data_IF_921116963664
#
_entry.id   IF_921116963664
#
_cell.length_a   1.000
_cell.length_b   1.000
_cell.length_c   1.000
_cell.angle_alpha   90.00
_cell.angle_beta   90.00
_cell.angle_gamma   90.00
#
_symmetry.space_group_name_H-M   'P 1'
#
loop_
_entity.id
_entity.type
_entity.pdbx_description
1 polymer ?
#
# COMPACT_ATOMS: atom_id res chain seq x y z
N UNK A 1 -5.84 19.61 -20.34
CA UNK A 1 -5.70 19.79 -18.93
C UNK A 1 -5.39 18.85 -18.38
N UNK A 2 -3.94 18.49 -18.00
CA UNK A 2 -3.75 17.10 -17.62
C UNK A 2 -4.32 16.51 -16.40
N UNK A 3 -4.83 15.66 -16.04
CA UNK A 3 -5.77 14.98 -14.96
C UNK A 3 -4.30 14.81 -13.59
N UNK A 4 -3.99 15.67 -12.65
CA UNK A 4 -3.15 14.70 -11.57
C UNK A 4 -3.51 13.56 -11.20
N UNK A 5 -2.85 12.22 -10.89
CA UNK A 5 -3.88 10.77 -10.97
C UNK A 5 -2.98 10.51 -9.49
N UNK A 6 -3.25 10.25 -8.42
CA UNK A 6 -3.01 9.53 -7.00
C UNK A 6 -2.69 8.08 -6.98
N UNK A 7 -1.42 7.60 -7.16
CA UNK A 7 -1.89 5.55 -6.51
C UNK A 7 -2.14 6.02 -5.18
N UNK A 8 -3.21 5.37 -4.75
CA UNK A 8 -3.75 5.12 -3.59
C UNK A 8 -4.09 3.69 -3.52
N UNK A 9 -4.43 3.80 -2.03
CA UNK A 9 -5.09 2.13 -1.67
C UNK A 9 -6.49 1.98 -1.76
N UNK A 10 -7.05 1.05 -2.06
CA UNK A 10 -8.31 0.90 -2.39
C UNK A 10 -8.74 -0.13 -1.28
N UNK A 11 -9.57 -0.26 -0.57
CA UNK A 11 -9.85 -1.02 0.39
C UNK A 11 -11.78 -1.58 0.72
N UNK A 12 -11.92 -2.75 1.35
CA UNK A 12 -13.40 -3.41 1.42
C UNK A 12 -13.43 -2.29 3.44
N UNK A 13 -14.10 -1.36 2.29
CA UNK A 13 -14.87 -0.33 3.87
C UNK A 13 -15.63 -1.02 4.87
N UNK A 14 -16.51 -1.63 4.66
CA UNK A 14 -17.52 -2.60 4.60
C UNK A 14 -17.33 -4.08 5.96
N UNK A 15 -16.02 -4.51 5.50
CA UNK A 15 -15.08 -5.60 5.65
C UNK A 15 -14.16 -5.09 7.16
N UNK A 16 -13.60 -3.68 6.80
CA UNK A 16 -13.01 -3.08 7.53
C UNK A 16 -13.83 -2.51 8.75
N UNK A 17 -14.91 -1.85 8.58
CA UNK A 17 -16.01 -1.77 9.91
C UNK A 17 -16.41 -2.93 10.54
N UNK A 18 -16.62 -3.57 9.59
CA UNK A 18 -17.44 -5.14 10.83
C UNK A 18 -16.65 -5.74 11.41
N UNK A 19 -14.61 -5.79 11.12
CA UNK A 19 -13.77 -6.09 11.91
C UNK A 19 -13.14 -4.90 12.60
N UNK A 20 -13.65 -3.74 12.90
CA UNK A 20 -12.66 -2.97 13.64
C UNK A 20 -11.52 -2.28 12.86
N UNK A 21 -11.40 -2.75 12.09
CA UNK A 21 -10.35 -2.16 11.14
C UNK A 21 -9.90 -0.81 10.67
N UNK A 22 -8.89 -0.08 10.57
CA UNK A 22 -8.71 1.03 9.81
C UNK A 22 -8.03 0.71 9.02
N UNK A 23 -7.91 1.33 7.62
CA UNK A 23 -6.34 1.90 7.14
C UNK A 23 -5.33 1.59 7.62
N UNK A 24 -4.34 0.67 6.88
CA UNK A 24 -3.04 0.39 7.42
C UNK A 24 -2.26 2.07 7.17
N UNK A 25 -1.61 2.48 7.94
CA UNK A 25 -0.76 4.25 7.76
C UNK A 25 0.46 3.60 7.29
N UNK A 26 1.28 2.67 7.82
CA UNK A 26 2.48 2.18 7.32
C UNK A 26 2.41 1.00 6.54
N UNK A 27 4.05 0.67 5.37
CA UNK A 27 4.24 -0.55 5.00
C UNK A 27 4.02 -1.71 5.56
N UNK A 28 4.83 -1.70 7.00
CA UNK A 28 4.82 -2.47 7.98
C UNK A 28 3.48 -2.67 8.54
N UNK A 29 1.77 -2.04 8.88
CA UNK A 29 1.20 -2.27 9.04
C UNK A 29 0.64 -3.23 8.05
N UNK A 30 0.50 -2.51 6.87
CA UNK A 30 -0.09 -2.92 5.81
C UNK A 30 0.43 -4.81 5.24
N UNK A 31 1.80 -4.92 5.75
CA UNK A 31 1.78 -6.50 5.41
C UNK A 31 1.83 -7.09 7.55
N UNK A 32 1.66 -6.79 7.77
CA UNK A 32 1.11 -7.73 9.14
C UNK A 32 -0.40 -7.69 8.62
N UNK A 33 -1.21 -6.86 8.14
CA UNK A 33 -2.65 -7.34 7.89
C UNK A 33 -2.54 -8.22 6.58
N UNK A 34 -2.00 -8.41 5.64
CA UNK A 34 -1.59 -9.33 4.13
C UNK A 34 -1.46 -10.13 4.81
N UNK A 35 -0.72 -10.21 5.91
CA UNK A 35 0.01 -11.81 6.07
C UNK A 35 -1.31 -12.61 7.50
N UNK A 36 -1.97 -11.92 7.90
CA UNK A 36 -3.05 -12.60 8.69
C UNK A 36 -4.13 -12.89 8.69
N UNK A 37 -3.61 -14.29 7.85
CA UNK A 37 -4.83 -15.38 7.32
C UNK A 37 -6.17 -15.28 8.00
N UNK A 38 -5.68 -15.96 9.48
CA UNK A 38 -7.02 -16.00 10.31
C UNK A 38 -8.08 -14.53 10.19
N UNK A 39 -7.71 -13.75 10.11
CA UNK A 39 -8.46 -12.36 9.64
C UNK A 39 -9.07 -12.47 8.56
N UNK A 40 -8.76 -13.03 7.26
CA UNK A 40 -9.00 -12.93 6.56
C UNK A 40 -9.23 -13.83 5.90
N UNK A 41 -9.82 -15.57 6.66
CA UNK A 41 -10.64 -16.65 7.03
C UNK A 41 -12.01 -16.04 7.75
N UNK A 42 -12.52 -14.99 8.51
CA UNK A 42 -13.04 -14.40 9.31
C UNK A 42 -14.12 -13.49 8.71
N UNK A 43 -13.08 -12.45 7.38
CA UNK A 43 -13.59 -11.79 6.47
C UNK A 43 -14.64 -12.75 5.44
N UNK A 44 -13.95 -13.58 5.24
CA UNK A 44 -14.48 -14.18 3.80
C UNK A 44 -16.07 -14.86 4.83
N UNK A 45 -16.39 -14.62 5.64
CA UNK A 45 -17.49 -15.75 6.44
C UNK A 45 -18.23 -14.08 6.68
N UNK A 46 -17.92 -13.29 6.97
CA UNK A 46 -18.79 -12.01 6.93
C UNK A 46 -19.05 -11.26 5.82
N UNK A 47 -18.15 -11.72 4.49
CA UNK A 47 -18.61 -11.22 3.08
C UNK A 47 -19.69 -11.80 2.53
N UNK A 48 -19.59 -14.12 3.13
CA UNK A 48 -20.77 -14.86 2.92
C UNK A 48 -22.30 -14.54 2.87
N UNK A 49 -22.13 -14.04 4.29
CA UNK A 49 -23.16 -13.67 5.26
C UNK A 49 -23.91 -12.51 4.84
N UNK A 50 -23.11 -11.47 4.65
CA UNK A 50 -23.49 -10.22 3.94
C UNK A 50 -24.02 -10.29 2.63
N UNK A 51 -23.43 -11.03 1.89
CA UNK A 51 -24.02 -11.53 0.22
C UNK A 51 -25.87 -12.27 0.26
N UNK A 52 -25.71 -12.66 1.38
CA UNK A 52 -26.53 -13.54 1.50
C UNK A 52 -27.89 -13.21 2.15
N UNK A 53 -27.99 -11.50 1.92
CA UNK A 53 -29.70 -11.17 2.00
C UNK A 53 -30.82 -11.44 0.99
N UNK A 54 -31.81 -11.69 1.30
CA UNK A 54 -32.52 -12.97 0.61
C UNK A 54 -32.65 -12.02 -0.63
N UNK A 55 -31.82 -12.74 -2.00
CA UNK A 55 -33.01 -12.84 -3.03
C UNK A 55 -33.18 -14.23 -3.29
N UNK A 56 -34.67 -14.40 -3.16
CA UNK A 56 -35.33 -16.07 -3.24
C UNK A 56 -35.11 -16.49 -4.71
N UNK A 57 -34.21 -17.60 -4.67
CA UNK A 57 -34.29 -18.85 -5.38
C UNK A 57 -33.34 -19.73 -5.21
N UNK A 58 -33.88 -20.83 -4.27
CA UNK A 58 -33.00 -22.07 -3.42
C UNK A 58 -33.67 -22.96 -4.98
N UNK A 59 -32.35 -23.06 -5.81
CA UNK A 59 -32.81 -24.68 -6.55
C UNK A 59 -31.31 -25.82 -6.24
N UNK A 60 -32.11 -26.51 -5.63
CA UNK A 60 -31.23 -27.62 -4.62
C UNK A 60 -30.94 -28.64 -5.95
N UNK A 61 -29.08 -29.01 -6.04
CA UNK A 61 -28.88 -29.73 -6.58
C UNK A 61 -27.65 -30.55 -5.96
N UNK A 62 -28.08 -31.75 -5.79
CA UNK A 62 -26.55 -32.86 -4.72
C UNK A 62 -25.90 -33.49 -5.88
N UNK A 63 -24.72 -33.44 -5.73
CA UNK A 63 -23.75 -33.95 -7.05
C UNK A 63 -22.23 -33.70 -6.56
N UNK A 64 -21.71 -35.06 -6.21
CA UNK A 64 -20.22 -35.28 -6.50
C UNK A 64 -19.20 -34.73 -5.37
N UNK A 65 -18.96 -35.78 -4.43
CA UNK A 65 -17.14 -36.17 -3.98
C UNK A 65 -16.49 -36.12 -5.30
N UNK A 66 -15.68 -34.80 -5.03
CA UNK A 66 -14.14 -34.71 -6.00
C UNK A 66 -13.23 -33.81 -4.78
N UNK A 67 -12.09 -34.22 -5.01
CA UNK A 67 -10.97 -33.34 -4.16
C UNK A 67 -10.78 -32.59 -4.21
N UNK A 68 -11.73 -31.25 -3.23
CA UNK A 68 -11.10 -30.10 -3.08
C UNK A 68 -10.10 -29.27 -3.94
N UNK A 69 -10.65 -28.32 -4.30
CA UNK A 69 -9.81 -27.12 -4.71
C UNK A 69 -9.79 -25.96 -3.10
N UNK A 70 -8.81 -25.85 -2.63
CA UNK A 70 -8.83 -24.68 -1.56
C UNK A 70 -9.67 -23.56 -1.93
N UNK A 71 -10.39 -23.09 -0.47
CA UNK A 71 -11.63 -21.93 -1.14
C UNK A 71 -10.77 -21.20 -1.96
N UNK A 72 -11.97 -20.42 -2.94
CA UNK A 72 -11.46 -18.82 -2.73
C UNK A 72 -11.13 -18.07 -1.55
N UNK A 73 -9.84 -18.11 -0.89
CA UNK A 73 -9.17 -17.83 0.24
C UNK A 73 -9.42 -16.19 -0.02
N UNK A 74 -10.08 -15.71 0.70
CA UNK A 74 -11.01 -14.28 0.49
C UNK A 74 -9.41 -13.66 0.64
N UNK A 75 -8.27 -13.08 -0.33
CA UNK A 75 -7.02 -13.02 0.22
C UNK A 75 -6.96 -11.10 0.52
N UNK A 76 -6.29 -10.51 1.57
CA UNK A 76 -5.96 -9.89 2.36
C UNK A 76 -5.88 -8.93 1.59
N UNK A 77 -4.95 -8.75 0.31
CA UNK A 77 -3.99 -8.29 -0.52
C UNK A 77 -4.26 -8.60 -1.69
N UNK A 78 -4.54 -7.57 -3.04
CA UNK A 78 -4.20 -8.43 -4.04
C UNK A 78 -3.65 -7.16 -4.93
N UNK A 79 -2.82 -7.42 -5.70
CA UNK A 79 -1.82 -6.41 -6.39
C UNK A 79 -1.50 -6.45 -7.71
N UNK A 80 -2.47 -5.27 -8.65
CA UNK A 80 -2.03 -5.50 -10.48
C UNK A 80 -0.27 -5.33 -10.48
N UNK A 81 0.65 -6.30 -9.83
CA UNK A 81 2.41 -6.12 -10.10
C UNK A 81 2.88 -6.56 -11.49
N UNK A 82 2.11 -6.69 -12.10
CA UNK A 82 2.72 -7.36 -13.64
C UNK A 82 3.44 -6.16 -14.09
N UNK A 83 4.83 -6.64 -14.71
CA UNK A 83 5.65 -5.64 -15.43
C UNK A 83 5.45 -5.02 -16.32
N UNK A 84 5.42 -3.26 -16.39
CA UNK A 84 4.58 -2.17 -16.92
C UNK A 84 3.13 -2.25 -16.74
N UNK A 85 2.92 -2.60 -15.59
CA UNK A 85 1.66 -2.37 -14.92
C UNK A 85 2.07 -1.11 -13.51
N UNK A 86 0.78 -1.60 -12.45
CA UNK A 86 1.21 -0.54 -11.74
C UNK A 86 2.41 -1.19 -10.68
N UNK A 87 3.11 -1.72 -10.41
CA UNK A 87 3.68 -2.68 -9.79
C UNK A 87 5.08 -2.00 -9.79
N UNK A 88 5.89 -0.78 -11.42
CA UNK A 88 6.84 -0.29 -10.85
C UNK A 88 6.46 1.28 -9.85
N UNK A 89 5.31 1.69 -10.09
CA UNK A 89 4.69 3.09 -9.38
C UNK A 89 4.59 2.49 -8.05
N UNK A 90 4.31 1.41 -7.40
CA UNK A 90 3.88 0.91 -6.38
C UNK A 90 5.59 0.77 -5.89
N UNK A 91 6.28 0.18 -6.10
CA UNK A 91 7.91 0.31 -5.77
C UNK A 91 8.66 1.66 -5.43
N UNK A 92 8.13 3.01 -6.88
CA UNK A 92 8.63 3.90 -6.84
C UNK A 92 7.78 4.48 -5.21
N UNK A 93 6.30 4.57 -5.04
CA UNK A 93 6.09 5.19 -3.70
C UNK A 93 6.63 4.68 -2.16
N UNK A 94 6.89 3.26 -2.38
CA UNK A 94 7.74 2.54 -1.64
C UNK A 94 9.20 3.45 -1.40
N UNK A 95 9.62 3.58 -2.09
CA UNK A 95 11.28 3.75 -2.23
C UNK A 95 11.29 5.77 -2.39
N UNK A 96 9.75 6.47 -2.67
CA UNK A 96 9.66 7.74 -1.96
C UNK A 96 9.54 7.89 -0.72
N UNK A 97 8.80 6.98 0.03
CA UNK A 97 8.67 7.29 1.21
C UNK A 97 9.75 6.86 2.74
N UNK A 98 10.94 5.85 1.96
CA UNK A 98 12.01 5.88 2.56
C UNK A 98 13.07 7.42 2.02
N UNK A 99 13.07 7.85 0.72
CA UNK A 99 13.70 8.93 0.33
C UNK A 99 13.81 10.31 0.80
N UNK A 100 12.48 10.43 0.32
CA UNK A 100 11.93 12.35 0.48
C UNK A 100 11.19 12.30 1.75
N UNK A 101 11.67 12.90 2.87
CA UNK A 101 11.81 13.16 3.74
C UNK A 101 11.16 14.68 4.19
N UNK A 102 12.09 15.35 3.20
CA UNK A 102 11.78 16.81 3.00
C UNK A 102 10.73 17.04 2.19
N UNK A 103 9.61 16.87 1.66
CA UNK A 103 9.01 16.67 0.86
C UNK A 103 9.52 16.85 -0.80
N UNK A 104 9.09 17.32 -2.04
CA UNK A 104 9.69 17.72 -2.96
C UNK A 104 11.04 18.78 -3.44
N UNK A 105 11.36 19.12 -1.92
CA UNK A 105 12.74 19.58 -1.72
C UNK A 105 13.68 18.30 -1.84
N UNK A 106 13.33 17.43 -2.03
CA UNK A 106 14.58 16.72 -2.23
C UNK A 106 13.67 16.01 -3.51
N UNK A 107 15.02 15.60 -4.48
CA UNK A 107 14.83 14.04 -5.23
C UNK A 107 15.01 12.93 -5.01
N UNK A 108 13.66 12.11 -6.23
CA UNK A 108 13.57 10.70 -5.84
C UNK A 108 14.61 9.95 -6.41
N UNK A 109 15.00 10.26 -7.67
CA UNK A 109 15.82 9.39 -8.60
C UNK A 109 17.52 9.93 -8.65
N UNK A 110 17.17 11.49 -8.66
CA UNK A 110 18.73 11.86 -8.56
C UNK A 110 18.98 12.62 -7.28
N UNK A 111 19.50 13.48 -6.71
CA UNK A 111 20.13 14.20 -6.10
C UNK A 111 20.05 16.26 -6.87
N UNK A 112 19.17 16.61 -6.50
CA UNK A 112 18.94 18.01 -7.28
C UNK A 112 20.04 18.63 -7.76
N UNK A 113 21.09 19.14 -6.75
CA UNK A 113 22.05 19.90 -7.07
C UNK A 113 22.98 19.32 -7.66
N UNK A 114 23.52 17.65 -7.57
CA UNK A 114 24.99 16.94 -7.97
C UNK A 114 24.51 16.51 -9.73
N UNK A 115 23.23 15.83 -9.67
CA UNK A 115 22.77 14.83 -10.19
C UNK A 115 23.29 13.12 -10.22
N UNK A 116 23.55 12.85 -8.55
CA UNK A 116 23.83 11.61 -8.39
C UNK A 116 22.84 11.10 -8.23
N UNK A 117 22.72 10.26 -9.26
CA UNK A 117 21.56 8.56 -8.93
C UNK A 117 21.48 8.56 -7.53
N UNK A 118 20.57 8.45 -6.90
CA UNK A 118 20.52 7.71 -5.93
C UNK A 118 19.40 6.17 -5.51
N UNK A 119 19.31 5.53 -7.13
CA UNK A 119 18.91 4.16 -7.17
C UNK A 119 19.78 3.53 -5.79
N UNK A 120 21.08 3.51 -5.84
CA UNK A 120 21.99 3.06 -5.24
C UNK A 120 21.99 3.26 -3.69
N UNK A 121 20.91 2.97 -2.88
CA UNK A 121 20.72 3.51 -1.83
C UNK A 121 20.21 2.42 -0.69
N UNK A 122 20.53 2.23 0.94
CA UNK A 122 19.84 1.99 1.65
C UNK A 122 18.28 1.83 1.82
N UNK A 123 18.04 2.91 0.99
CA UNK A 123 16.55 3.67 1.10
C UNK A 123 15.76 2.45 -0.24
N UNK A 124 16.46 2.09 -1.38
CA UNK A 124 16.18 1.49 -2.11
C UNK A 124 16.36 -0.01 -1.80
N UNK A 125 17.26 -0.56 -1.22
CA UNK A 125 17.39 -1.77 -1.07
C UNK A 125 16.04 -2.20 0.18
N UNK A 126 16.11 -1.38 1.08
CA UNK A 126 14.65 -1.35 2.00
C UNK A 126 13.49 -1.64 1.20
N UNK A 127 13.50 -0.61 0.10
CA UNK A 127 12.04 -0.51 -0.79
C UNK A 127 11.93 -1.59 -1.74
N UNK A 128 12.80 -2.57 -1.71
CA UNK A 128 13.11 -3.89 -2.93
C UNK A 128 12.58 -4.73 -1.92
N UNK A 129 12.84 -4.30 -0.38
CA UNK A 129 12.75 -5.49 0.01
C UNK A 129 11.22 -5.86 0.92
N UNK A 130 10.59 -4.58 1.35
CA UNK A 130 9.27 -4.11 1.26
C UNK A 130 8.50 -4.92 -0.08
N UNK A 131 9.03 -4.55 -1.08
CA UNK A 131 8.08 -4.64 -2.35
C UNK A 131 8.15 -6.01 -2.31
N UNK A 132 9.15 -6.98 -2.16
CA UNK A 132 8.98 -8.61 -2.06
C UNK A 132 8.23 -9.27 -1.41
N UNK A 133 8.25 -8.66 0.05
CA UNK A 133 7.16 -9.26 1.17
C UNK A 133 5.52 -8.81 0.39
N UNK A 134 5.25 -7.76 0.55
CA UNK A 134 3.95 -7.25 -0.29
C UNK A 134 3.61 -7.82 -1.21
N UNK A 135 4.74 -8.62 -2.24
CA UNK A 135 4.15 -9.16 -3.32
C UNK A 135 3.74 -10.30 -2.56
N UNK A 136 4.66 -11.40 -2.02
CA UNK A 136 4.84 -12.55 -1.51
C UNK A 136 3.55 -13.04 -0.44
N UNK A 137 3.16 -11.78 0.13
CA UNK A 137 1.68 -11.13 1.18
C UNK A 137 0.70 -11.50 -0.10
N UNK A 138 0.87 -10.72 -1.27
CA UNK A 138 -0.26 -10.31 -1.86
C UNK A 138 -1.43 -11.70 -2.42
N UNK A 139 -2.32 -11.63 -3.00
CA UNK A 139 -2.72 -13.27 -4.07
C UNK A 139 -2.03 -13.46 -5.13
N UNK A 140 -1.61 -14.80 -5.27
CA UNK A 140 -0.76 -15.66 -5.81
C UNK A 140 -0.78 -15.07 -7.45
N UNK A 141 -1.88 -14.69 -8.08
CA UNK A 141 -2.07 -14.15 -9.36
C UNK A 141 -1.12 -12.47 -9.63
N UNK A 142 -0.77 -11.82 -8.34
CA UNK A 142 -0.77 -10.67 -8.36
C UNK A 142 0.74 -9.89 -9.77
N UNK A 143 1.89 -11.33 -9.52
CA UNK A 143 2.56 -11.04 -10.68
C UNK A 143 2.19 -11.16 -11.54
N UNK A 144 1.28 -11.42 -12.10
CA UNK A 144 0.70 -11.45 -13.27
C UNK A 144 -0.34 -10.81 -13.91
N UNK A 145 -1.21 -10.31 -13.05
CA UNK A 145 -2.38 -9.10 -13.02
C UNK A 145 -1.71 -7.94 -13.80
N UNK A 146 -2.84 -7.78 -14.10
CA UNK A 146 -2.91 -6.04 -15.28
C UNK A 146 -3.77 -5.15 -14.91
N UNK A 147 -4.87 -4.32 -14.95
CA UNK A 147 -5.57 -3.83 -15.02
C UNK A 147 -5.61 -2.26 -13.81
N UNK A 148 -7.22 -1.53 -13.78
CA UNK A 148 -7.07 -0.24 -13.03
C UNK A 148 -7.08 -0.78 -11.90
N UNK A 149 -7.82 -1.81 -11.14
CA UNK A 149 -7.75 -2.51 -9.72
C UNK A 149 -7.68 -3.51 -10.09
N UNK A 150 -7.10 -4.91 -9.36
CA UNK A 150 -7.21 -6.16 -9.23
C UNK A 150 -8.64 -6.53 -9.43
N UNK A 151 -8.72 -7.74 -10.40
CA UNK A 151 -10.08 -8.08 -10.49
C UNK A 151 -10.54 -9.06 -9.40
N UNK A 152 -9.57 -9.82 -8.77
CA UNK A 152 -10.36 -10.02 -7.25
C UNK A 152 -10.59 -9.40 -6.48
N UNK A 153 -10.18 -8.06 -6.20
CA UNK A 153 -10.89 -7.00 -5.71
C UNK A 153 -12.53 -6.40 -5.97
N UNK A 154 -11.99 -6.23 -7.53
CA UNK A 154 -13.74 -5.88 -8.24
C UNK A 154 -14.71 -6.96 -7.85
N UNK A 155 -14.60 -8.20 -7.97
CA UNK A 155 -15.27 -9.16 -7.56
C UNK A 155 -15.51 -9.56 -6.43
N UNK A 156 -14.97 -8.77 -5.50
CA UNK A 156 -15.27 -8.93 -4.03
C UNK A 156 -14.31 -10.14 -3.00
N UNK A 157 -13.70 -10.81 -3.39
CA UNK A 157 -13.07 -11.85 -3.44
C UNK A 157 -11.49 -11.71 -2.26
N UNK A 158 -10.82 -9.76 -2.57
CA UNK A 158 -10.05 -9.40 -1.91
C UNK A 158 -10.67 -8.21 -1.15
N UNK A 159 -9.78 -8.13 -0.06
CA UNK A 159 -9.86 -6.62 1.11
C UNK A 159 -9.27 -5.80 0.20
N UNK A 160 -8.02 -5.53 -0.06
CA UNK A 160 -7.27 -4.47 -0.47
C UNK A 160 -6.18 -4.74 -1.78
N UNK A 161 -6.43 -3.71 -2.16
CA UNK A 161 -5.65 -3.02 -3.60
C UNK A 161 -5.37 -2.02 -3.88
N UNK A 162 -4.15 -1.61 -5.01
CA UNK A 162 -3.84 -0.37 -5.27
C UNK A 162 -4.12 -0.26 -6.69
N UNK A 163 -4.13 1.15 -7.05
CA UNK A 163 -4.53 1.80 -8.15
C UNK A 163 -4.41 3.43 -8.19
N UNK A 164 -4.95 3.64 -9.33
CA UNK A 164 -5.05 5.67 -9.24
C UNK A 164 -6.54 5.60 -8.93
N UNK A 165 -6.27 6.66 -8.09
CA UNK A 165 -7.65 7.61 -7.82
C UNK A 165 -8.91 7.31 -8.64
N UNK A 166 -8.62 8.29 -9.59
CA UNK A 166 -9.70 8.01 -11.21
C UNK A 166 -10.34 6.86 -11.07
N UNK A 167 -9.82 5.33 -10.66
CA UNK A 167 -10.47 4.18 -10.77
C UNK A 167 -11.23 3.86 -9.92
N UNK A 168 -11.46 4.86 -8.85
CA UNK A 168 -12.81 4.89 -7.85
C UNK A 168 -13.99 4.65 -8.68
N UNK A 169 -14.15 5.53 -9.79
CA UNK A 169 -15.67 5.61 -10.76
C UNK A 169 -15.43 4.50 -11.28
N UNK A 170 -14.34 3.58 -11.49
CA UNK A 170 -14.67 1.97 -11.52
C UNK A 170 -14.99 1.06 -11.10
N UNK A 171 -15.49 0.92 -10.19
CA UNK A 171 -15.88 0.47 -8.73
C UNK A 171 -17.52 0.28 -8.84
N UNK A 172 -17.80 1.66 -9.22
CA UNK A 172 -19.76 1.79 -9.32
C UNK A 172 -20.20 0.66 -9.93
N UNK A 173 -19.89 0.39 -11.34
CA UNK A 173 -20.39 -0.70 -11.60
C UNK A 173 -20.14 -2.54 -11.03
N UNK A 174 -19.80 -2.65 -10.23
CA UNK A 174 -18.61 -3.72 -10.19
C UNK A 174 -19.46 -4.18 -8.65
N UNK A 175 -19.42 -5.69 -8.45
CA UNK A 175 -19.84 -6.35 -7.11
C UNK A 175 -19.36 -5.63 -5.68
N UNK A 176 -17.95 -4.95 -6.04
CA UNK A 176 -18.19 -3.93 -5.10
C UNK A 176 -18.53 -2.56 -4.90
N UNK A 177 -19.52 -2.43 -5.52
CA UNK A 177 -20.33 -1.19 -5.62
C UNK A 177 -20.82 -1.21 -4.52
N UNK A 178 -20.03 0.51 -3.69
CA UNK A 178 -20.97 0.97 -2.46
C UNK A 178 -20.15 0.31 -1.18
N UNK A 179 -18.90 -0.66 -1.21
CA UNK A 179 -17.99 -0.84 -0.32
C UNK A 179 -17.24 -1.01 -0.27
N UNK A 180 -16.74 0.00 -1.24
CA UNK A 180 -15.40 0.66 -1.50
C UNK A 180 -14.77 1.74 -0.60
N UNK A 181 -13.97 1.76 -0.13
CA UNK A 181 -13.13 3.05 0.42
C UNK A 181 -11.65 3.55 0.15
N UNK A 182 -11.33 4.37 0.03
CA UNK A 182 -9.89 4.83 -0.57
C UNK A 182 -8.85 5.61 0.61
N UNK A 183 -7.90 5.05 0.59
CA UNK A 183 -7.00 5.88 1.53
C UNK A 183 -5.69 5.58 0.53
N UNK A 184 -4.82 7.33 1.44
CA UNK A 184 -3.27 7.24 1.17
C UNK A 184 -2.80 6.17 0.94
N UNK A 185 -1.87 6.12 0.26
CA UNK A 185 -0.15 4.37 0.67
C UNK A 185 -0.34 4.82 1.80
N UNK A 186 0.45 3.84 2.00
CA UNK A 186 1.14 3.56 3.44
C UNK A 186 2.56 4.39 3.09
N UNK A 187 2.81 5.10 4.19
CA UNK A 187 4.14 5.45 4.50
C UNK A 187 5.06 4.61 5.11
N UNK A 188 6.84 5.18 5.27
CA UNK A 188 7.95 4.38 6.38
C UNK A 188 7.74 5.52 7.45
N UNK A 189 8.03 5.06 9.06
CA UNK A 189 8.59 5.39 10.17
C UNK A 189 10.12 5.59 10.39
N UNK A 190 10.70 5.07 8.63
CA UNK A 190 12.25 5.05 8.90
C UNK A 190 12.32 5.93 7.54
N UNK A 191 13.55 6.70 7.46
CA UNK A 191 14.03 7.11 6.39
C UNK A 191 15.53 7.46 6.28
N UNK A 192 16.12 7.92 4.65
CA UNK A 192 17.04 7.61 4.84
C UNK A 192 17.69 8.73 4.46
N UNK A 193 19.17 8.92 5.78
CA UNK A 193 19.72 9.98 5.86
C UNK A 193 20.83 10.46 4.57
N UNK A 194 20.19 11.14 3.96
CA UNK A 194 21.34 11.35 3.15
C UNK A 194 22.24 12.63 3.40
N UNK A 195 22.48 13.46 4.60
CA UNK A 195 23.17 14.16 4.75
C UNK A 195 24.77 13.64 5.30
N UNK A 196 24.12 12.33 6.10
CA UNK A 196 25.50 11.45 6.62
C UNK A 196 26.28 11.09 5.29
N UNK A 197 25.58 10.33 4.48
CA UNK A 197 25.62 9.63 3.01
C UNK A 197 26.64 10.19 2.61
N UNK A 198 27.06 11.18 2.45
CA UNK A 198 28.02 12.30 1.88
C UNK A 198 29.70 11.96 2.27
N UNK A 199 29.62 11.58 2.92
CA UNK A 199 30.88 11.23 4.02
C UNK A 199 30.73 9.78 4.56
N UNK A 200 30.15 8.74 4.34
CA UNK A 200 29.89 6.96 4.18
C UNK A 200 28.92 6.73 3.14
N UNK A 201 29.30 5.53 2.63
CA UNK A 201 28.50 5.36 1.51
C UNK A 201 28.02 3.68 2.72
N UNK A 202 26.19 3.45 2.80
CA UNK A 202 25.85 2.89 3.77
C UNK A 202 25.12 3.46 5.29
N UNK A 203 24.96 4.80 5.51
CA UNK A 203 24.13 5.16 6.25
C UNK A 203 22.80 4.83 6.43
N UNK A 204 22.38 4.01 7.39
CA UNK A 204 21.19 3.38 8.04
C UNK A 204 20.13 3.97 7.90
N UNK A 205 19.03 3.85 7.44
CA UNK A 205 17.71 4.31 7.77
C UNK A 205 17.36 4.68 9.32
N UNK A 206 16.81 6.01 9.11
CA UNK A 206 16.70 6.28 10.99
C UNK A 206 15.66 6.52 10.72
N UNK A 207 14.97 6.80 12.45
CA UNK A 207 13.59 7.23 12.37
C UNK A 207 13.31 8.28 12.30
N UNK A 208 11.88 8.55 11.77
CA UNK A 208 11.62 9.63 10.95
C UNK A 208 10.83 10.19 12.30
N UNK A 209 10.60 11.42 12.23
CA UNK A 209 9.91 12.43 13.75
C UNK A 209 9.27 13.99 12.84
N UNK A 210 8.45 14.18 13.59
CA UNK A 210 7.79 15.57 12.91
C UNK A 210 8.39 16.68 13.90
N UNK A 211 7.86 17.95 13.44
CA UNK A 211 7.98 19.34 14.24
C UNK A 211 8.28 19.16 15.73
N UNK A 212 6.77 18.75 16.18
CA UNK A 212 6.69 18.13 17.74
C UNK A 212 7.18 17.47 18.35
N UNK A 213 8.04 16.50 17.97
CA UNK A 213 8.45 15.19 18.18
C UNK A 213 10.28 15.03 18.46
N UNK A 214 10.95 16.02 18.21
CA UNK A 214 12.19 16.35 19.18
C UNK A 214 12.25 16.75 19.76
N UNK A 215 12.57 16.33 21.35
CA UNK A 215 12.60 17.08 22.23
C UNK A 215 14.29 17.63 21.88
N UNK A 216 14.91 18.90 22.52
CA UNK A 216 16.37 18.98 22.43
C UNK A 216 17.32 18.55 22.57
N UNK A 217 16.80 17.30 24.09
CA UNK A 217 18.00 16.23 24.20
C UNK A 217 17.33 14.56 23.67
N UNK A 218 16.60 14.72 22.70
CA UNK A 218 16.20 12.95 22.23
C UNK A 218 17.48 12.87 21.17
N UNK A 219 18.35 11.57 21.27
CA UNK A 219 19.35 10.88 20.93
C UNK A 219 19.24 11.56 19.60
N UNK A 220 20.06 12.86 18.75
CA UNK A 220 19.62 13.08 17.28
C UNK A 220 20.51 12.48 16.81
N UNK A 221 21.29 11.20 17.07
CA UNK A 221 21.76 10.19 16.31
C UNK A 221 20.90 9.19 16.23
N UNK A 222 20.07 9.16 16.32
CA UNK A 222 18.81 8.04 16.28
C UNK A 222 17.31 8.56 15.60
N UNK A 223 17.11 9.30 14.94
CA UNK A 223 16.32 10.27 14.45
C UNK A 223 16.51 11.36 13.60
N UNK A 224 15.90 11.45 12.74
CA UNK A 224 15.65 12.76 11.65
C UNK A 224 14.44 13.13 11.60
N UNK A 225 14.23 14.36 11.52
CA UNK A 225 13.57 15.42 11.24
C UNK A 225 12.72 15.73 9.86
N UNK A 226 11.75 14.79 10.45
CA UNK A 226 10.77 15.21 8.95
C UNK A 226 9.47 16.27 9.00
N UNK A 227 9.69 17.36 8.56
CA UNK A 227 8.61 18.24 8.76
C UNK A 227 6.86 18.04 8.22
N UNK A 228 7.28 17.03 7.17
CA UNK A 228 5.67 16.55 6.68
C UNK A 228 5.06 15.21 6.66
N UNK A 229 6.25 14.86 8.14
CA UNK A 229 5.35 13.56 8.95
C UNK A 229 4.15 13.65 9.42
N UNK A 230 3.58 12.82 9.14
CA UNK A 230 1.75 12.81 9.83
C UNK A 230 2.04 12.20 10.82
N UNK A 231 1.47 12.50 12.65
CA UNK A 231 1.72 11.82 13.54
C UNK A 231 0.73 10.53 13.35
N UNK A 232 1.23 9.31 13.70
CA UNK A 232 0.22 8.03 14.44
C UNK A 232 -0.50 8.04 15.94
N UNK A 233 -1.08 7.13 15.89
CA UNK A 233 -2.40 7.45 17.10
C UNK A 233 -1.16 6.34 18.72
N UNK A 234 -0.24 5.75 17.73
CA UNK A 234 0.97 5.07 18.89
C UNK A 234 2.28 6.16 19.33
N UNK A 235 2.24 7.02 18.95
CA UNK A 235 3.26 8.45 18.69
C UNK A 235 4.58 8.05 18.09
N UNK A 236 4.16 7.13 17.39
CA UNK A 236 5.03 7.12 16.09
C UNK A 236 5.00 8.48 14.58
N UNK A 237 5.78 8.49 14.05
CA UNK A 237 5.44 9.31 13.12
C UNK A 237 5.91 8.69 11.45
N UNK A 238 4.65 9.13 11.29
CA UNK A 238 4.72 8.68 9.67
C UNK A 238 5.34 9.46 7.87
N UNK A 239 6.43 9.12 7.25
CA UNK A 239 6.47 9.96 6.24
C UNK A 239 6.14 9.44 4.91
N UNK A 240 4.55 9.91 4.83
CA UNK A 240 4.01 9.52 3.56
C UNK A 240 4.84 10.00 2.05
N UNK A 241 4.99 9.47 1.21
CA UNK A 241 5.63 9.75 -0.19
C UNK A 241 5.04 10.87 -1.04
N UNK A 242 5.95 12.03 -0.96
CA UNK A 242 4.98 13.29 -1.24
C UNK A 242 4.49 13.30 -3.39
N UNK A 243 5.10 11.66 -3.59
CA UNK A 243 5.08 11.28 -5.00
C UNK A 243 3.84 10.38 -5.64
N UNK A 244 2.57 10.74 -4.76
CA UNK A 244 1.53 10.43 -5.13
C UNK A 244 1.29 11.31 -6.62
N UNK A 245 1.65 12.30 -6.79
CA UNK A 245 1.08 13.07 -8.04
C UNK A 245 2.02 12.70 -9.27
N UNK A 246 1.50 12.01 -9.53
CA UNK A 246 2.08 11.66 -11.66
C UNK A 246 1.10 12.35 -12.11
N UNK A 247 1.67 13.34 -13.23
CA UNK A 247 1.31 13.80 -14.33
C UNK A 247 0.88 12.94 -15.36
N UNK A 248 -0.43 12.49 -15.43
CA UNK A 248 -0.85 11.83 -16.53
C UNK A 248 -1.06 12.91 -17.58
N UNK A 249 -0.34 13.70 -18.61
CA UNK A 249 -0.85 14.09 -19.86
C UNK A 249 -1.26 12.41 -20.88
N UNK A 250 -2.33 12.16 -20.74
CA UNK A 250 -3.26 11.47 -22.22
C UNK A 250 -2.28 11.94 -23.42
N UNK A 251 -1.60 11.11 -24.07
CA UNK A 251 -1.43 11.27 -25.16
C UNK A 251 -2.45 10.88 -26.09
#
# INVERSE_FOLDING_TARGET
MGHMAYLVMFYRRDLFSALGLAPPDTWEQLLQLATNTSLWTQAAVVNTLGSRAPSAQASSGLGAAGTRPAAPAFSGLCLPLKANCTGAFLLMNIWASLTQYLGLDQGLHFEPLTMQPLVDSPAMDEAMRLYARLAAAASPDSLTTCGPLHPAFLAGSCAITVGWDHYFSYTASQPVSGSVGVAPLPGSTRVWDRQVSRGSPGSPLRLCRGAAGLPRNADQAAAIHCPHATPLADGSWVNQAPLSQFFYTSM
#
